data_IF_616783559109
#
_entry.id   IF_616783559109
#
_cell.length_a   1.000
_cell.length_b   1.000
_cell.length_c   1.000
_cell.angle_alpha   90.00
_cell.angle_beta   90.00
_cell.angle_gamma   90.00
#
_symmetry.space_group_name_H-M   'P 1'
#
loop_
_entity.id
_entity.type
_entity.pdbx_description
1 polymer ?
#
# COMPACT_ATOMS: atom_id res chain seq x y z
N UNK A 1 -26.61 -4.00 30.94
CA UNK A 1 -25.99 -3.53 32.22
C UNK A 1 -25.63 -1.99 31.66
N UNK A 2 -26.45 -0.65 32.61
CA UNK A 2 -25.48 0.18 32.40
C UNK A 2 -24.58 0.69 33.50
N UNK A 3 -23.54 0.53 32.74
CA UNK A 3 -22.18 1.20 33.60
C UNK A 3 -21.98 2.53 33.39
N UNK A 4 -21.03 2.98 34.50
CA UNK A 4 -20.71 4.62 34.99
C UNK A 4 -19.71 4.79 33.81
N UNK A 5 -19.84 6.11 33.24
CA UNK A 5 -18.34 6.32 32.23
C UNK A 5 -16.95 6.29 32.51
N UNK A 6 -16.85 6.09 34.00
CA UNK A 6 -15.39 6.15 34.37
C UNK A 6 -15.51 4.18 34.67
N UNK A 7 -16.05 3.39 34.46
CA UNK A 7 -16.37 2.23 35.16
C UNK A 7 -14.30 1.85 34.88
N UNK A 8 -14.29 1.23 33.77
CA UNK A 8 -13.21 1.53 33.54
C UNK A 8 -12.03 1.52 34.02
N UNK A 9 -11.95 2.75 34.53
CA UNK A 9 -10.70 3.41 35.05
C UNK A 9 -10.62 2.83 36.37
N UNK A 10 -12.68 2.92 37.13
CA UNK A 10 -11.85 2.40 38.61
C UNK A 10 -11.59 1.28 39.30
N UNK A 11 -11.74 0.00 37.74
CA UNK A 11 -10.95 -1.34 38.18
C UNK A 11 -10.33 -1.76 37.65
N UNK A 12 -9.39 -0.28 36.90
CA UNK A 12 -7.68 -0.80 36.30
C UNK A 12 -7.90 -1.21 34.91
N UNK A 13 -9.15 -1.55 34.36
CA UNK A 13 -9.50 -2.00 32.87
C UNK A 13 -8.73 -1.20 31.54
N UNK A 14 -8.56 0.46 31.81
CA UNK A 14 -7.93 1.09 31.25
C UNK A 14 -6.84 0.60 30.76
N UNK A 15 -6.00 0.16 31.62
CA UNK A 15 -4.29 -0.53 30.95
C UNK A 15 -4.33 -1.48 30.35
N UNK A 16 -5.56 -2.65 30.64
CA UNK A 16 -5.77 -3.97 29.38
C UNK A 16 -6.20 -3.45 28.43
N UNK A 17 -7.03 -2.33 28.33
CA UNK A 17 -7.16 -2.19 26.93
C UNK A 17 -6.12 -1.63 26.22
N UNK A 18 -5.21 -0.48 26.79
CA UNK A 18 -4.23 0.04 26.30
C UNK A 18 -3.16 -1.19 25.75
N UNK A 19 -2.62 -2.22 26.22
CA UNK A 19 -2.27 -3.09 26.38
C UNK A 19 -2.55 -4.06 24.78
N UNK A 20 -4.16 -4.56 25.10
CA UNK A 20 -4.53 -4.86 23.76
C UNK A 20 -4.31 -3.78 22.69
N UNK A 21 -4.64 -2.85 22.54
CA UNK A 21 -4.69 -1.95 21.53
C UNK A 21 -3.53 -2.10 20.94
N UNK A 22 -1.95 -1.99 22.02
CA UNK A 22 -0.81 -1.89 21.27
C UNK A 22 -0.44 -3.55 20.94
N UNK A 23 -1.33 -4.53 20.95
CA UNK A 23 -1.09 -5.82 20.42
C UNK A 23 -1.63 -6.38 18.70
N UNK A 24 -2.46 -5.30 18.40
CA UNK A 24 -3.17 -4.43 17.46
C UNK A 24 -2.46 -4.76 16.13
N UNK A 25 -2.55 -5.30 15.02
CA UNK A 25 -1.14 -5.08 14.07
C UNK A 25 -2.25 -4.11 13.36
N UNK A 26 -3.27 -3.53 13.12
CA UNK A 26 -3.53 -2.25 12.54
C UNK A 26 -4.67 -1.83 13.27
N UNK A 27 -4.82 -0.79 12.53
CA UNK A 27 -6.17 -0.20 13.09
C UNK A 27 -7.84 -0.75 12.81
N UNK A 28 -7.71 -1.99 11.87
CA UNK A 28 -8.66 -2.73 11.63
C UNK A 28 -9.07 -3.50 13.27
N UNK A 29 -8.35 -3.86 13.75
CA UNK A 29 -7.88 -5.02 14.80
C UNK A 29 -8.29 -3.50 16.42
N UNK A 30 -7.89 -2.36 16.06
CA UNK A 30 -7.71 -1.41 17.07
C UNK A 30 -9.47 -0.75 17.21
N UNK A 31 -10.17 -0.62 15.93
CA UNK A 31 -11.50 -0.55 16.67
C UNK A 31 -12.27 -1.20 17.07
N UNK A 32 -12.08 -2.42 16.63
CA UNK A 32 -13.00 -3.56 17.64
C UNK A 32 -12.37 -3.54 19.13
N UNK A 33 -11.23 -3.10 19.93
CA UNK A 33 -10.71 -3.06 20.96
C UNK A 33 -11.58 -1.68 21.37
N UNK A 34 -11.77 -0.46 20.25
CA UNK A 34 -12.19 0.61 20.86
C UNK A 34 -13.72 0.65 21.24
N UNK A 35 -14.21 -0.49 20.54
CA UNK A 35 -16.07 -0.66 20.54
C UNK A 35 -16.49 -2.35 21.39
N UNK A 36 -15.15 -2.55 22.30
CA UNK A 36 -15.01 -3.74 23.31
C UNK A 36 -15.65 -3.06 24.58
N UNK A 37 -17.17 -4.22 25.09
CA UNK A 37 -17.88 -3.63 26.10
C UNK A 37 -18.63 -4.81 26.98
N UNK A 38 -18.24 -4.65 27.58
CA UNK A 38 -18.79 -5.89 29.15
C UNK A 38 -19.58 -6.58 28.65
N UNK A 39 -19.84 -7.90 28.80
CA UNK A 39 -20.91 -8.80 27.85
C UNK A 39 -21.24 -9.39 29.25
N UNK A 40 -22.67 -9.48 28.76
CA UNK A 40 -23.37 -10.64 29.90
C UNK A 40 -24.31 -11.64 30.13
N UNK A 41 -24.02 -11.49 28.18
CA UNK A 41 -24.60 -12.75 27.68
C UNK A 41 -24.22 -14.53 27.56
N UNK A 42 -24.09 -15.55 28.42
CA UNK A 42 -23.32 -16.24 27.78
C UNK A 42 -23.13 -16.83 26.99
N UNK A 43 -24.10 -16.83 25.74
CA UNK A 43 -23.41 -17.55 24.85
C UNK A 43 -22.78 -16.77 24.09
N UNK A 44 -22.83 -15.43 23.92
CA UNK A 44 -22.01 -14.73 23.32
C UNK A 44 -20.43 -14.72 24.46
N UNK A 45 -20.45 -14.56 25.59
CA UNK A 45 -19.47 -14.60 25.77
C UNK A 45 -18.47 -16.09 25.71
N UNK A 46 -19.38 -17.04 25.95
CA UNK A 46 -18.65 -18.47 25.28
C UNK A 46 -18.06 -18.42 23.94
N UNK A 47 -18.70 -17.78 23.28
CA UNK A 47 -18.00 -17.88 21.42
C UNK A 47 -16.78 -17.35 21.61
N UNK A 48 -16.88 -16.07 22.29
CA UNK A 48 -15.92 -15.09 22.24
C UNK A 48 -14.68 -15.15 23.06
N UNK A 49 -14.89 -16.54 23.91
CA UNK A 49 -13.53 -17.36 25.09
C UNK A 49 -13.02 -18.07 24.25
N UNK A 50 -13.67 -18.77 23.73
CA UNK A 50 -13.40 -20.13 22.35
C UNK A 50 -12.42 -19.57 21.42
N UNK A 51 -12.98 -18.50 21.27
CA UNK A 51 -12.08 -17.96 19.90
C UNK A 51 -10.85 -17.52 19.77
N UNK A 52 -10.36 -17.00 21.29
CA UNK A 52 -9.57 -16.55 22.25
C UNK A 52 -8.56 -17.59 22.49
N UNK A 53 -9.19 -18.33 23.17
CA UNK A 53 -8.31 -20.22 23.26
C UNK A 53 -7.91 -20.50 22.60
N UNK A 54 -8.75 -20.97 21.23
CA UNK A 54 -8.35 -21.68 20.04
C UNK A 54 -7.28 -20.47 18.85
N UNK A 55 -7.60 -19.79 19.03
CA UNK A 55 -5.98 -18.34 19.13
C UNK A 55 -4.92 -18.77 19.82
N UNK A 56 -5.12 -18.61 21.04
CA UNK A 56 -4.04 -18.89 21.97
C UNK A 56 -3.36 -20.24 21.82
N UNK A 57 -3.80 -21.24 21.42
CA UNK A 57 -3.49 -22.73 20.87
C UNK A 57 -3.16 -22.79 19.43
N UNK A 58 -3.50 -22.39 18.64
CA UNK A 58 -2.51 -21.82 17.60
C UNK A 58 -1.58 -21.33 17.47
N UNK A 59 -1.64 -20.07 18.34
CA UNK A 59 -0.15 -19.37 18.65
C UNK A 59 0.99 -20.23 19.13
N UNK A 60 0.75 -21.02 20.08
CA UNK A 60 1.56 -22.23 21.00
C UNK A 60 1.78 -23.25 20.01
N UNK A 61 0.74 -24.20 19.13
CA UNK A 61 1.39 -24.75 17.87
C UNK A 61 2.80 -24.66 17.17
N UNK A 62 3.04 -23.22 17.29
CA UNK A 62 4.24 -22.61 16.21
C UNK A 62 3.78 -22.85 14.77
N UNK A 63 2.30 -22.71 14.17
CA UNK A 63 2.11 -22.96 12.95
C UNK A 63 2.21 -21.49 12.26
N UNK A 64 2.85 -21.16 11.23
CA UNK A 64 2.94 -19.83 10.28
C UNK A 64 1.31 -19.56 9.84
N UNK A 65 0.77 -18.86 10.56
CA UNK A 65 -0.46 -18.05 10.39
C UNK A 65 -0.33 -16.80 9.68
N UNK A 66 -0.80 -16.34 8.51
CA UNK A 66 -0.86 -14.73 8.00
C UNK A 66 -1.06 -14.11 8.89
N UNK A 67 -0.07 -12.93 9.53
CA UNK A 67 -0.32 -12.00 10.09
C UNK A 67 0.80 -10.59 9.71
N UNK A 68 0.82 -11.09 8.68
CA UNK A 68 1.16 -9.80 7.72
C UNK A 68 -0.10 -8.86 6.81
N UNK A 69 0.26 -7.70 6.14
CA UNK A 69 -0.59 -6.77 5.64
C UNK A 69 -1.89 -6.65 6.01
N UNK A 70 -1.74 -6.23 6.92
CA UNK A 70 -3.54 -5.83 7.67
C UNK A 70 -3.68 -4.63 7.73
N UNK A 71 -3.72 -4.24 6.11
CA UNK A 71 -3.92 -2.80 5.75
C UNK A 71 -5.52 -1.89 5.75
N UNK A 72 -5.72 -0.82 7.10
CA UNK A 72 -6.99 -0.64 7.01
C UNK A 72 -7.50 0.36 5.35
N UNK A 73 -8.00 -0.33 4.50
CA UNK A 73 -8.47 -0.09 3.46
C UNK A 73 -10.15 0.92 3.51
N UNK A 74 -10.73 0.76 4.35
CA UNK A 74 -12.06 2.01 3.94
C UNK A 74 -11.76 2.97 3.97
N UNK A 75 -10.91 3.96 3.91
CA UNK A 75 -10.52 5.18 3.17
C UNK A 75 -10.52 5.10 1.61
N UNK A 76 -10.24 3.84 1.25
CA UNK A 76 -9.93 3.64 -0.29
C UNK A 76 -11.33 3.45 -0.76
N UNK A 77 -12.38 2.30 -0.20
CA UNK A 77 -12.93 1.53 -0.36
C UNK A 77 -14.43 2.76 -0.43
N UNK A 78 -13.97 4.09 0.49
CA UNK A 78 -14.90 5.43 0.05
C UNK A 78 -14.89 5.77 -0.91
N UNK A 79 -13.46 5.47 -0.91
CA UNK A 79 -13.34 7.49 -2.28
C UNK A 79 -13.53 5.81 -3.12
N UNK A 80 -13.39 4.64 -3.63
CA UNK A 80 -13.48 4.19 -4.90
C UNK A 80 -15.31 4.01 -5.27
N UNK A 81 -15.78 4.05 -4.29
CA UNK A 81 -17.30 4.07 -4.33
C UNK A 81 -18.31 5.55 -5.08
N UNK A 82 -17.10 6.47 -4.97
CA UNK A 82 -17.72 7.45 -5.52
C UNK A 82 -17.73 7.54 -7.06
N UNK A 83 -18.64 7.41 -8.28
CA UNK A 83 -18.50 7.61 -9.23
C UNK A 83 -17.30 8.44 -9.92
N UNK A 84 -16.65 8.15 -11.14
CA UNK A 84 -15.30 8.87 -11.16
C UNK A 84 -14.17 9.13 -10.65
N UNK A 85 -14.03 8.62 -9.63
CA UNK A 85 -12.61 8.72 -8.99
C UNK A 85 -12.48 7.24 -9.05
N UNK A 86 -10.94 7.14 -8.86
CA UNK A 86 -9.96 6.28 -9.19
C UNK A 86 -8.93 6.03 -7.93
N UNK A 87 -8.78 4.94 -7.89
CA UNK A 87 -7.76 4.87 -6.38
C UNK A 87 -6.09 4.79 -7.12
N UNK A 88 -5.01 5.00 -6.24
CA UNK A 88 -3.93 5.19 -6.74
C UNK A 88 -2.89 3.90 -6.64
N UNK A 89 -2.02 3.48 -7.03
CA UNK A 89 -1.04 2.59 -6.53
C UNK A 89 -1.12 1.77 -5.93
N UNK A 90 -0.72 2.90 -4.70
CA UNK A 90 -0.49 2.25 -3.40
C UNK A 90 -1.86 1.86 -2.47
N UNK A 91 -3.12 2.48 -2.73
CA UNK A 91 -4.08 2.12 -2.71
C UNK A 91 -4.40 0.42 -2.96
N UNK A 92 -4.43 0.52 -4.25
CA UNK A 92 -4.49 -0.89 -4.82
C UNK A 92 -3.74 -2.12 -4.89
N UNK A 93 -2.35 -1.66 -4.12
CA UNK A 93 -1.46 -2.77 -3.56
C UNK A 93 -1.99 -3.37 -2.14
N UNK A 94 -2.09 -2.02 -1.46
CA UNK A 94 -2.64 -2.39 -0.03
C UNK A 94 -3.77 -2.69 0.10
N UNK A 95 -5.00 -2.96 -1.10
CA UNK A 95 -6.11 -3.60 -1.15
C UNK A 95 -5.84 -5.08 -1.61
N UNK A 96 -4.69 -5.25 -2.54
CA UNK A 96 -3.83 -6.72 -2.88
C UNK A 96 -3.82 -7.87 -2.25
N UNK A 97 -2.80 -6.57 -1.57
CA UNK A 97 -1.82 -7.51 -0.09
C UNK A 97 -3.09 -8.12 1.01
N UNK A 98 -3.62 -7.32 1.55
CA UNK A 98 -4.59 -7.65 2.44
C UNK A 98 -5.40 -8.83 2.28
N UNK A 99 -6.19 -8.75 0.80
CA UNK A 99 -6.97 -9.74 0.31
C UNK A 99 -6.20 -10.91 0.03
N UNK A 100 -4.97 -11.15 -0.19
CA UNK A 100 -4.15 -12.23 -0.21
C UNK A 100 -4.06 -12.65 1.25
N UNK A 101 -3.85 -12.05 1.94
CA UNK A 101 -3.98 -12.41 3.33
C UNK A 101 -4.96 -13.15 4.09
N UNK A 102 -5.73 -12.10 3.77
CA UNK A 102 -7.71 -12.84 3.78
C UNK A 102 -7.82 -13.98 2.94
N UNK A 103 -7.39 -14.74 2.57
CA UNK A 103 -7.76 -15.55 1.43
C UNK A 103 -6.68 -16.72 2.15
N UNK A 104 -5.14 -16.39 2.55
CA UNK A 104 -4.53 -17.03 2.95
C UNK A 104 -4.66 -17.60 4.34
N UNK A 105 -5.52 -16.79 5.86
CA UNK A 105 -6.57 -16.89 6.49
C UNK A 105 -7.39 -17.91 6.40
N UNK A 106 -8.63 -17.56 5.50
CA UNK A 106 -9.73 -18.43 5.24
C UNK A 106 -9.18 -19.96 4.50
N UNK A 107 -8.00 -19.96 4.04
CA UNK A 107 -7.46 -21.09 3.52
C UNK A 107 -6.74 -22.08 4.59
N UNK A 108 -6.51 -21.46 5.51
CA UNK A 108 -5.64 -21.97 6.84
C UNK A 108 -6.58 -22.52 7.41
N UNK A 109 -7.81 -22.13 7.89
CA UNK A 109 -8.94 -22.79 8.86
C UNK A 109 -9.73 -23.87 8.16
N UNK A 110 -10.08 -23.63 6.75
CA UNK A 110 -10.51 -24.62 5.88
C UNK A 110 -9.88 -25.41 6.04
N UNK A 111 -8.39 -25.75 5.86
CA UNK A 111 -7.63 -26.91 5.69
C UNK A 111 -7.19 -27.73 6.88
N UNK A 112 -6.95 -26.99 8.18
CA UNK A 112 -6.96 -27.77 9.37
C UNK A 112 -8.25 -28.33 9.86
N UNK A 113 -7.81 -29.31 10.21
CA UNK A 113 -8.48 -30.71 10.97
C UNK A 113 -10.09 -29.63 11.73
N UNK A 114 -11.01 -30.32 11.22
CA UNK A 114 -12.10 -29.60 11.45
C UNK A 114 -12.57 -29.21 13.49
N UNK A 115 -11.81 -30.37 13.87
CA UNK A 115 -12.07 -30.13 15.55
C UNK A 115 -10.96 -28.81 16.42
N UNK A 116 -9.82 -28.63 15.38
CA UNK A 116 -9.08 -27.58 15.77
C UNK A 116 -9.46 -26.44 16.10
N UNK A 117 -10.01 -25.71 15.26
CA UNK A 117 -10.43 -24.52 15.23
C UNK A 117 -11.64 -24.13 14.98
N UNK A 118 -12.62 -24.82 15.84
CA UNK A 118 -14.12 -24.28 14.72
C UNK A 118 -14.82 -23.12 15.04
N UNK A 119 -14.41 -22.54 16.00
CA UNK A 119 -15.20 -21.41 16.34
C UNK A 119 -14.21 -19.68 15.58
N UNK A 120 -13.32 -20.36 15.21
CA UNK A 120 -12.44 -19.23 14.18
C UNK A 120 -12.95 -19.57 12.86
N UNK A 121 -13.19 -21.09 12.40
CA UNK A 121 -13.34 -21.38 11.10
C UNK A 121 -14.81 -20.88 10.71
N UNK A 122 -16.03 -20.43 11.70
CA UNK A 122 -17.02 -19.61 11.79
C UNK A 122 -17.08 -18.57 11.35
N UNK A 123 -16.11 -17.67 11.95
CA UNK A 123 -15.91 -16.55 11.72
C UNK A 123 -15.54 -15.79 10.01
N UNK A 124 -15.08 -17.14 9.00
CA UNK A 124 -15.00 -17.22 7.50
C UNK A 124 -15.90 -17.74 6.87
N UNK A 125 -17.05 -17.63 7.09
CA UNK A 125 -18.76 -17.90 6.65
C UNK A 125 -19.14 -16.41 6.04
N UNK A 126 -19.47 -16.49 4.63
CA UNK A 126 -19.83 -16.12 3.98
C UNK A 126 -18.70 -14.37 3.08
N UNK A 127 -17.62 -14.86 3.89
CA UNK A 127 -16.73 -13.86 3.20
C UNK A 127 -16.08 -14.79 2.41
N UNK A 128 -16.35 -13.94 0.80
CA UNK A 128 -15.81 -14.35 -0.03
C UNK A 128 -14.64 -13.14 -0.75
N UNK A 129 -13.50 -14.32 -1.60
CA UNK A 129 -12.64 -13.39 -2.31
C UNK A 129 -12.56 -13.35 -3.36
N UNK A 130 -13.31 -12.45 -4.63
CA UNK A 130 -13.24 -12.35 -5.68
C UNK A 130 -12.01 -13.15 -6.42
N UNK A 131 -11.97 -14.23 -7.47
CA UNK A 131 -10.35 -14.54 -7.78
C UNK A 131 -10.22 -13.26 -9.05
N UNK A 132 -10.71 -13.27 -9.83
CA UNK A 132 -11.07 -12.49 -11.15
C UNK A 132 -10.54 -11.14 -10.36
N UNK A 133 -10.81 -10.24 -9.60
CA UNK A 133 -10.94 -9.32 -8.74
C UNK A 133 -9.10 -9.49 -8.84
N UNK A 134 -8.65 -10.14 -7.98
CA UNK A 134 -7.49 -10.46 -7.69
C UNK A 134 -6.50 -10.40 -8.73
N UNK A 135 -6.85 -11.29 -9.68
CA UNK A 135 -6.48 -11.51 -11.04
C UNK A 135 -6.04 -10.20 -11.37
N UNK A 136 -7.34 -8.95 -11.94
CA UNK A 136 -7.11 -7.48 -11.76
C UNK A 136 -6.38 -7.01 -11.81
N UNK A 137 -6.52 -7.21 -10.15
CA UNK A 137 -5.29 -6.12 -9.70
C UNK A 137 -4.02 -6.82 -9.67
N UNK A 138 -3.49 -8.38 -9.85
CA UNK A 138 -2.14 -8.78 -10.44
C UNK A 138 -1.79 -8.22 -11.50
N UNK A 139 -2.68 -8.11 -12.31
CA UNK A 139 -2.07 -7.34 -13.72
C UNK A 139 -1.96 -6.51 -14.23
N UNK A 140 -2.28 -5.46 -12.76
CA UNK A 140 -1.70 -3.99 -12.77
C UNK A 140 -0.80 -3.83 -11.86
N UNK A 141 -0.59 -4.10 -11.12
CA UNK A 141 0.27 -3.83 -9.73
C UNK A 141 0.92 -5.39 -9.10
N UNK A 142 2.37 -5.27 -9.28
CA UNK A 142 3.13 -6.23 -8.70
C UNK A 142 3.11 -6.52 -7.15
N UNK A 143 4.26 -6.95 -6.87
CA UNK A 143 4.36 -7.64 -5.43
C UNK A 143 5.26 -6.39 -4.75
N UNK A 144 5.97 -6.31 -5.38
CA UNK A 144 6.83 -4.37 -5.01
C UNK A 144 6.06 -3.17 -5.19
N UNK A 145 4.34 -3.17 -5.42
CA UNK A 145 3.69 -2.29 -5.15
C UNK A 145 4.09 -1.32 -6.41
N UNK A 146 4.87 -1.55 -7.46
CA UNK A 146 4.87 -0.93 -8.75
C UNK A 146 3.87 -1.35 -10.07
N UNK A 147 3.77 -0.69 -11.07
CA UNK A 147 3.08 -0.69 -12.15
C UNK A 147 3.70 -1.63 -13.23
N UNK A 148 3.11 -2.90 -13.57
CA UNK A 148 3.20 -3.50 -14.13
C UNK A 148 3.42 -3.12 -15.40
N UNK A 149 4.63 -3.54 -16.34
CA UNK A 149 4.85 -2.65 -17.73
C UNK A 149 4.05 -3.74 -18.58
N UNK A 150 3.77 -4.62 -18.16
CA UNK A 150 2.07 -5.47 -19.34
C UNK A 150 0.79 -4.92 -18.97
N UNK A 151 0.53 -4.19 -17.61
CA UNK A 151 -0.37 -3.87 -17.40
C UNK A 151 -1.38 -3.16 -18.19
N UNK A 152 -1.10 -2.50 -19.80
CA UNK A 152 -1.78 -2.82 -21.05
C UNK A 152 -0.90 -2.02 -22.27
N UNK A 153 -1.01 -2.85 -23.02
CA UNK A 153 -0.29 -3.06 -24.18
C UNK A 153 0.15 -2.03 -24.80
N UNK A 154 -1.01 -0.68 -24.25
CA UNK A 154 -0.01 1.21 -24.46
C UNK A 154 0.86 1.41 -24.12
N UNK A 155 0.59 1.27 -22.46
CA UNK A 155 1.14 1.87 -20.95
C UNK A 155 3.14 1.34 -21.33
N UNK A 156 2.86 -0.14 -21.74
CA UNK A 156 4.00 -0.91 -22.49
C UNK A 156 4.99 -0.08 -23.58
N UNK A 157 4.21 -0.05 -24.33
CA UNK A 157 4.77 0.67 -25.85
C UNK A 157 5.08 2.28 -25.26
N UNK A 158 4.43 3.34 -24.11
CA UNK A 158 5.29 4.29 -24.19
C UNK A 158 6.10 4.16 -23.14
N UNK A 159 6.46 3.54 -22.25
CA UNK A 159 7.65 3.12 -21.20
C UNK A 159 8.54 2.93 -22.41
N UNK A 160 8.75 1.77 -23.54
CA UNK A 160 9.82 1.70 -23.86
C UNK A 160 10.06 2.57 -24.77
N UNK A 161 9.22 3.54 -25.28
CA UNK A 161 9.55 4.61 -26.57
C UNK A 161 10.30 5.59 -25.41
N UNK A 162 10.07 5.68 -24.23
CA UNK A 162 10.45 7.22 -23.28
C UNK A 162 11.66 6.40 -22.65
N UNK A 163 11.95 5.18 -22.64
CA UNK A 163 13.46 4.69 -22.54
C UNK A 163 14.51 4.71 -23.77
N UNK A 164 14.11 4.51 -24.69
CA UNK A 164 14.46 4.79 -25.69
C UNK A 164 15.16 6.08 -26.01
N UNK A 165 13.88 6.89 -25.61
CA UNK A 165 14.00 8.99 -26.16
C UNK A 165 15.20 9.16 -25.04
N UNK A 166 14.86 8.61 -23.94
CA UNK A 166 15.94 8.80 -22.86
C UNK A 166 17.33 8.60 -22.55
N UNK A 167 17.75 7.37 -23.64
CA UNK A 167 18.66 6.64 -24.17
C UNK A 167 19.63 7.69 -25.15
N UNK A 168 19.13 7.81 -26.36
CA UNK A 168 19.27 8.77 -27.20
C UNK A 168 19.48 10.16 -26.69
N UNK A 169 18.64 11.09 -25.74
CA UNK A 169 18.81 12.16 -25.24
C UNK A 169 20.24 12.41 -24.33
N UNK A 170 20.60 11.01 -23.30
CA UNK A 170 21.73 10.82 -22.49
C UNK A 170 23.15 10.32 -23.73
N UNK A 171 22.82 9.60 -24.96
CA UNK A 171 24.12 9.41 -25.67
C UNK A 171 24.11 10.91 -26.38
N UNK A 172 23.52 12.22 -26.71
CA UNK A 172 23.56 13.36 -27.75
C UNK A 172 24.17 14.35 -26.67
N UNK A 173 23.67 14.35 -24.89
CA UNK A 173 24.09 14.85 -24.45
C UNK A 173 25.34 14.76 -24.38
N UNK A 174 26.00 13.31 -23.71
CA UNK A 174 27.26 12.77 -23.00
C UNK A 174 28.10 13.84 -24.22
N UNK A 175 27.38 13.68 -25.91
CA UNK A 175 28.54 13.58 -27.11
C UNK A 175 29.01 15.52 -26.75
N UNK A 176 27.72 16.16 -26.33
CA UNK A 176 28.10 17.86 -26.08
C UNK A 176 28.55 17.78 -25.24
N UNK A 177 28.63 17.42 -24.34
CA UNK A 177 29.73 17.55 -22.91
C UNK A 177 30.33 17.03 -23.12
N UNK A 178 31.57 15.82 -24.28
CA UNK A 178 32.69 15.35 -23.70
C UNK A 178 33.50 16.71 -25.02
N UNK A 179 32.66 17.29 -25.88
CA UNK A 179 33.31 18.52 -26.71
C UNK A 179 33.54 19.87 -25.92
N UNK A 180 32.39 20.05 -24.85
CA UNK A 180 32.06 21.52 -24.53
C UNK A 180 32.96 21.01 -23.40
N UNK A 181 33.72 20.07 -22.55
CA UNK A 181 34.63 19.59 -21.77
C UNK A 181 36.18 20.17 -22.37
N UNK A 182 36.61 19.47 -23.40
CA UNK A 182 37.80 19.61 -24.29
C UNK A 182 37.95 20.97 -24.92
N UNK A 183 37.03 21.84 -25.12
CA UNK A 183 37.25 23.14 -25.05
C UNK A 183 37.26 23.80 -23.76
N UNK A 184 37.11 23.45 -23.22
CA UNK A 184 36.98 24.35 -21.58
C UNK A 184 35.89 25.22 -21.64
N UNK A 185 35.00 25.15 -22.07
CA UNK A 185 33.38 25.96 -22.00
C UNK A 185 33.11 25.01 -20.52
N UNK A 186 33.08 23.78 -20.28
CA UNK A 186 32.21 23.72 -19.22
C UNK A 186 33.25 23.21 -18.15
N UNK A 187 33.49 22.75 -16.58
CA UNK A 187 34.53 22.59 -15.91
C UNK A 187 34.67 20.99 -16.19
N UNK A 188 35.55 20.75 -15.75
CA UNK A 188 36.25 19.29 -16.13
C UNK A 188 35.08 18.32 -14.89
N UNK A 189 34.83 18.21 -13.77
CA UNK A 189 34.31 17.38 -13.32
C UNK A 189 32.83 17.63 -13.43
N UNK A 190 32.27 18.61 -13.94
CA UNK A 190 30.57 19.02 -13.69
C UNK A 190 29.87 18.05 -14.94
N UNK A 191 28.83 17.30 -13.98
CA UNK A 191 27.41 16.65 -14.70
C UNK A 191 26.78 16.93 -15.68
N UNK A 192 26.18 16.95 -16.45
CA UNK A 192 24.76 17.23 -16.63
C UNK A 192 23.81 17.12 -15.29
N UNK A 193 22.82 17.92 -15.31
CA UNK A 193 21.73 17.85 -14.38
C UNK A 193 20.42 18.71 -14.92
N UNK A 194 19.37 18.26 -14.41
CA UNK A 194 17.92 18.37 -14.34
C UNK A 194 17.67 19.96 -14.01
N UNK A 195 16.89 20.64 -14.46
CA UNK A 195 16.39 22.41 -14.39
C UNK A 195 14.87 21.92 -14.79
N UNK A 196 14.34 22.68 -14.35
CA UNK A 196 12.61 22.52 -14.19
C UNK A 196 12.21 21.13 -15.10
N UNK A 197 13.06 20.02 -15.00
CA UNK A 197 12.59 18.92 -15.36
C UNK A 197 13.45 18.28 -16.92
N UNK A 198 14.01 19.18 -17.30
CA UNK A 198 14.82 18.99 -18.55
C UNK A 198 16.67 18.85 -17.92
N UNK A 199 17.26 17.83 -19.27
CA UNK A 199 18.24 17.76 -18.82
C UNK A 199 19.32 19.03 -19.58
N UNK A 200 19.95 19.50 -18.89
CA UNK A 200 20.83 20.81 -18.90
C UNK A 200 22.33 20.51 -18.72
N UNK A 201 23.00 21.37 -19.75
CA UNK A 201 24.57 21.47 -19.12
C UNK A 201 24.84 22.90 -18.25
N UNK A 202 25.93 22.40 -17.45
CA UNK A 202 26.27 23.48 -16.41
C UNK A 202 27.54 24.50 -17.43
N UNK A 203 27.33 25.31 -17.80
CA UNK A 203 28.05 26.01 -18.70
C UNK A 203 28.34 27.06 -17.66
N UNK A 204 30.35 27.52 -17.98
CA UNK A 204 30.56 28.58 -17.68
C UNK A 204 29.95 29.89 -18.36
N UNK A 205 29.70 31.20 -17.50
CA UNK A 205 29.04 32.06 -18.28
C UNK A 205 29.54 32.88 -19.27
N UNK A 206 31.01 32.97 -19.08
CA UNK A 206 32.15 33.45 -20.33
C UNK A 206 31.75 33.28 -21.25
N UNK A 207 31.60 31.78 -21.27
CA UNK A 207 31.08 30.38 -22.98
C UNK A 207 30.18 30.27 -22.90
N UNK A 208 29.03 30.86 -22.33
CA UNK A 208 27.44 31.06 -22.53
C UNK A 208 26.76 30.81 -23.85
N UNK A 209 27.54 31.39 -24.98
CA UNK A 209 27.39 31.85 -26.18
C UNK A 209 27.73 30.81 -27.65
N UNK A 210 29.03 29.81 -26.76
CA UNK A 210 29.58 28.85 -27.32
C UNK A 210 28.61 27.66 -27.20
N UNK A 211 27.55 27.19 -26.74
CA UNK A 211 26.95 26.08 -26.82
C UNK A 211 25.40 26.89 -26.72
N UNK A 212 25.23 26.53 -28.15
CA UNK A 212 24.23 27.13 -28.12
C UNK A 212 22.77 26.31 -28.08
N UNK A 213 21.96 27.20 -27.40
CA UNK A 213 20.58 26.88 -26.71
C UNK A 213 19.88 27.43 -25.84
N UNK A 214 18.59 27.38 -25.26
CA UNK A 214 18.29 28.16 -24.16
C UNK A 214 18.59 27.86 -23.06
N UNK A 215 18.86 28.87 -22.02
CA UNK A 215 19.01 29.42 -20.71
C UNK A 215 17.54 29.33 -19.79
N UNK A 216 18.20 27.66 -18.84
CA UNK A 216 16.85 27.86 -17.95
C UNK A 216 17.65 28.09 -16.89
N UNK A 217 18.53 28.45 -15.93
CA UNK A 217 18.99 28.77 -14.69
C UNK A 217 19.83 29.20 -14.84
N UNK A 218 20.59 30.05 -13.51
CA UNK A 218 22.15 30.70 -13.49
C UNK A 218 22.53 30.07 -11.73
N UNK A 219 23.67 30.11 -11.80
CA UNK A 219 23.78 29.58 -10.29
C UNK A 219 23.91 31.41 -9.32
N UNK A 220 24.18 30.82 -8.14
CA UNK A 220 23.75 32.22 -7.24
C UNK A 220 25.05 32.76 -7.15
N UNK A 221 25.84 32.79 -7.46
CA UNK A 221 27.16 33.13 -8.23
C UNK A 221 27.42 34.19 -8.84
N UNK A 222 26.33 33.73 -10.13
CA UNK A 222 26.85 34.06 -11.88
C UNK A 222 27.41 33.81 -12.18
N UNK A 223 28.13 32.74 -12.12
CA UNK A 223 29.31 31.97 -12.87
C UNK A 223 29.38 30.84 -13.67
N UNK A 224 27.71 30.09 -13.57
CA UNK A 224 27.48 29.02 -14.13
C UNK A 224 26.16 29.22 -14.63
N UNK A 225 25.67 28.70 -15.88
CA UNK A 225 24.56 29.25 -16.40
C UNK A 225 24.53 27.95 -16.98
N UNK A 226 22.91 27.64 -16.79
CA UNK A 226 22.27 25.71 -17.68
C UNK A 226 21.77 25.98 -18.45
N UNK A 227 22.20 25.44 -19.69
CA UNK A 227 21.64 25.48 -21.22
C UNK A 227 21.15 24.43 -21.63
N UNK A 228 19.58 24.11 -22.10
CA UNK A 228 19.33 22.83 -22.72
C UNK A 228 19.94 23.46 -24.46
N UNK A 229 21.11 22.73 -24.72
CA UNK A 229 21.51 22.36 -25.95
C UNK A 229 20.71 22.19 -27.16
N UNK A 230 20.33 23.09 -27.72
CA UNK A 230 19.08 23.12 -29.03
C UNK A 230 19.17 21.78 -29.90
N UNK A 231 20.27 21.35 -30.17
CA UNK A 231 20.44 19.87 -30.87
C UNK A 231 19.54 18.66 -29.37
N UNK A 232 19.02 19.15 -28.76
CA UNK A 232 18.63 17.78 -27.96
C UNK A 232 17.20 18.07 -27.60
N UNK A 233 16.61 19.78 -28.11
CA UNK A 233 15.64 20.45 -27.55
C UNK A 233 14.05 19.26 -27.96
N UNK A 234 13.95 18.65 -29.20
CA UNK A 234 13.15 17.74 -29.73
C UNK A 234 13.10 16.99 -28.88
N UNK A 235 14.00 16.25 -28.61
CA UNK A 235 14.06 15.14 -27.65
C UNK A 235 13.46 15.47 -26.29
N UNK A 236 13.58 16.13 -25.72
CA UNK A 236 13.54 16.46 -24.67
C UNK A 236 11.52 17.21 -24.56
N UNK A 237 10.86 17.44 -25.68
CA UNK A 237 9.85 17.73 -25.67
C UNK A 237 9.21 16.41 -25.86
N UNK A 238 9.27 15.73 -27.05
CA UNK A 238 9.39 14.16 -27.33
C UNK A 238 9.08 13.46 -25.94
N UNK A 239 9.89 13.32 -24.94
CA UNK A 239 9.73 12.51 -23.81
C UNK A 239 8.86 13.28 -23.27
N UNK A 240 8.74 14.47 -22.93
CA UNK A 240 7.47 15.26 -21.66
C UNK A 240 6.03 14.69 -22.59
N UNK A 241 6.00 14.68 -23.96
CA UNK A 241 4.92 14.15 -24.27
C UNK A 241 4.46 12.68 -23.70
N UNK A 242 5.58 11.99 -23.93
CA UNK A 242 5.14 10.48 -23.45
C UNK A 242 5.59 10.93 -22.43
N UNK A 243 5.75 11.23 -21.13
CA UNK A 243 5.90 11.07 -19.73
C UNK A 243 3.86 11.58 -19.56
N UNK A 244 3.14 12.61 -20.25
CA UNK A 244 2.46 13.04 -20.31
C UNK A 244 1.18 12.05 -20.56
N UNK A 245 1.17 11.13 -22.07
CA UNK A 245 0.74 10.15 -22.88
C UNK A 245 0.98 9.36 -21.47
N UNK A 246 1.95 8.56 -20.41
CA UNK A 246 2.32 7.82 -20.12
C UNK A 246 1.37 7.76 -18.86
N UNK A 247 1.30 9.30 -18.06
CA UNK A 247 -0.01 9.59 -16.83
C UNK A 247 -1.09 9.40 -17.31
N UNK A 248 -1.74 9.67 -18.80
CA UNK A 248 -2.94 9.55 -19.33
C UNK A 248 -3.41 8.10 -18.95
N UNK A 249 -2.68 7.54 -19.83
CA UNK A 249 -2.83 5.88 -19.50
C UNK A 249 -3.23 5.53 -18.81
N UNK A 250 -2.09 5.35 -17.51
CA UNK A 250 -1.55 5.21 -16.38
C UNK A 250 -3.05 5.14 -15.12
N UNK A 251 -3.94 6.66 -15.33
CA UNK A 251 -5.16 7.23 -14.74
C UNK A 251 -6.03 6.78 -15.35
N UNK A 252 -6.12 6.34 -16.79
CA UNK A 252 -7.50 5.13 -17.40
C UNK A 252 -7.12 3.94 -16.98
N UNK A 253 -5.93 3.24 -17.02
CA UNK A 253 -6.20 1.82 -16.11
C UNK A 253 -6.56 2.02 -14.72
N UNK A 254 -6.30 2.81 -14.27
CA UNK A 254 -6.68 2.96 -12.57
C UNK A 254 -8.30 2.94 -12.56
N UNK A 255 -8.45 3.90 -13.32
CA UNK A 255 -9.78 4.20 -13.32
C UNK A 255 -10.41 3.37 -13.96
N UNK A 256 -10.46 2.21 -14.87
CA UNK A 256 -10.59 1.05 -15.55
C UNK A 256 -10.88 -0.25 -14.23
N UNK A 257 -9.61 -0.14 -13.68
CA UNK A 257 -9.69 -1.05 -12.04
C UNK A 257 -10.56 -0.31 -11.32
N UNK A 258 -10.44 0.30 -10.69
CA UNK A 258 -11.47 1.03 -9.68
C UNK A 258 -12.63 0.63 -10.08
N UNK A 259 -13.37 0.96 -11.36
CA UNK A 259 -14.39 0.68 -11.53
C UNK A 259 -14.60 -1.08 -12.19
N UNK A 260 -13.69 -1.84 -12.09
CA UNK A 260 -14.17 -3.32 -11.14
C UNK A 260 -14.13 -3.70 -10.18
N UNK A 261 -13.50 -2.64 -9.86
CA UNK A 261 -13.36 -2.99 -7.55
C UNK A 261 -15.00 -2.69 -7.37
N UNK A 262 -15.53 -1.79 -7.63
CA UNK A 262 -16.69 -1.25 -7.31
C UNK A 262 -18.14 -2.09 -6.96
N UNK A 263 -18.33 -2.96 -7.99
CA UNK A 263 -19.40 -3.39 -7.38
C UNK A 263 -18.69 -4.82 -6.41
N UNK A 264 -17.66 -5.02 -6.11
CA UNK A 264 -16.91 -6.16 -5.08
C UNK A 264 -17.03 -5.27 -3.59
N UNK A 265 -17.19 -3.72 -3.16
CA UNK A 265 -17.28 -3.08 -2.26
C UNK A 265 -18.51 -4.02 -0.88
N UNK A 266 -19.03 -4.00 -1.14
CA UNK A 266 -19.72 -4.78 -0.23
C UNK A 266 -18.86 -6.23 0.46
N UNK A 267 -18.85 -6.93 -0.66
CA UNK A 267 -18.33 -8.10 -0.21
C UNK A 267 -16.43 -7.74 0.89
N UNK A 268 -16.15 -6.92 -0.21
CA UNK A 268 -14.61 -6.82 0.52
C UNK A 268 -14.66 -5.86 1.98
N UNK A 269 -16.15 -5.09 2.15
CA UNK A 269 -16.17 -4.43 3.89
C UNK A 269 -16.30 -5.83 4.70
N UNK A 270 -17.11 -6.96 4.08
CA UNK A 270 -17.13 -7.98 4.97
C UNK A 270 -15.60 -8.53 5.56
N UNK A 271 -15.16 -9.15 4.42
CA UNK A 271 -13.69 -9.36 4.33
C UNK A 271 -12.73 -8.64 5.50
N UNK A 272 -12.69 -7.25 5.38
CA UNK A 272 -11.70 -6.57 6.03
C UNK A 272 -12.71 -6.38 7.43
N UNK A 273 -13.90 -7.13 7.21
CA UNK A 273 -14.64 -7.12 8.91
C UNK A 273 -13.96 -8.05 9.15
N UNK A 274 -13.88 -9.34 8.75
CA UNK A 274 -13.12 -10.47 9.00
C UNK A 274 -11.45 -10.46 9.75
N UNK A 275 -11.02 -9.84 8.75
CA UNK A 275 -9.64 -9.60 9.03
C UNK A 275 -9.56 -8.26 10.35
N UNK A 276 -9.97 -7.48 10.87
CA UNK A 276 -9.88 -7.08 11.76
C UNK A 276 -10.64 -7.56 13.15
N UNK A 277 -11.69 -8.40 13.04
CA UNK A 277 -11.93 -9.27 13.93
C UNK A 277 -10.84 -10.48 14.33
N UNK A 278 -9.94 -10.87 13.39
CA UNK A 278 -8.77 -12.14 13.17
C UNK A 278 -8.05 -10.96 14.12
N UNK A 279 -7.36 -9.83 13.77
CA UNK A 279 -6.60 -9.16 14.16
C UNK A 279 -6.68 -8.71 15.74
N UNK A 280 -8.32 -8.72 15.85
CA UNK A 280 -8.54 -8.57 17.13
C UNK A 280 -8.79 -9.37 18.36
N UNK A 281 -8.79 -10.71 17.75
CA UNK A 281 -8.64 -12.19 18.37
C UNK A 281 -7.30 -12.47 18.87
N UNK A 282 -6.43 -12.31 17.88
CA UNK A 282 -5.06 -12.75 18.14
C UNK A 282 -4.46 -11.82 18.98
N UNK A 283 -4.71 -10.50 18.69
CA UNK A 283 -4.44 -9.86 20.25
C UNK A 283 -4.61 -9.97 21.59
N UNK A 284 -5.97 -10.32 21.86
CA UNK A 284 -6.38 -11.01 23.03
C UNK A 284 -6.21 -12.19 22.94
N UNK A 285 -5.67 -13.50 22.21
CA UNK A 285 -4.58 -14.79 22.78
C UNK A 285 -3.46 -14.22 22.86
N UNK A 286 -2.78 -13.13 22.73
CA UNK A 286 -1.01 -12.36 22.78
C UNK A 286 -1.40 -11.98 24.00
N UNK A 287 -2.36 -11.24 24.68
CA UNK A 287 -2.61 -10.66 26.20
C UNK A 287 -2.76 -11.91 26.68
N UNK A 288 -3.35 -12.61 26.78
CA UNK A 288 -3.41 -13.79 27.46
C UNK A 288 -2.28 -14.16 27.73
N UNK A 289 -0.94 -14.80 26.23
CA UNK A 289 -0.53 -14.99 27.18
C UNK A 289 0.84 -14.46 27.56
N UNK A 290 0.85 -12.91 27.29
CA UNK A 290 1.92 -12.36 28.34
C UNK A 290 1.33 -12.12 29.44
N UNK A 291 0.08 -12.10 30.07
CA UNK A 291 -0.51 -12.21 31.36
C UNK A 291 -0.95 -13.69 32.25
N UNK A 292 -0.13 -14.96 31.48
CA UNK A 292 -0.41 -16.10 31.74
C UNK A 292 -1.72 -16.64 32.06
N UNK A 293 -2.63 -15.81 31.44
CA UNK A 293 -4.11 -16.19 31.28
C UNK A 293 -4.73 -17.46 30.82
N UNK A 294 -5.45 -18.02 31.84
CA UNK A 294 -6.75 -19.25 31.23
C UNK A 294 -8.32 -18.89 30.94
N UNK A 295 -8.87 -19.58 29.78
CA UNK A 295 -10.41 -19.58 29.85
C UNK A 295 -10.88 -19.62 31.22
N UNK A 296 -11.58 -18.61 31.72
CA UNK A 296 -12.62 -19.22 32.61
C UNK A 296 -14.29 -19.91 32.26
N UNK A 297 -14.28 -20.82 33.50
CA UNK A 297 -15.30 -21.29 33.33
C UNK A 297 -16.71 -20.32 33.57
N UNK A 298 -17.71 -20.89 32.15
CA UNK A 298 -19.34 -19.86 32.62
C UNK A 298 -19.90 -20.79 33.60
N UNK A 299 -20.41 -20.15 33.93
CA UNK A 299 -21.62 -21.13 35.02
C UNK A 299 -22.54 -20.24 34.58
N UNK A 300 -24.40 -20.76 34.01
CA UNK A 300 -25.23 -20.22 33.82
C UNK A 300 -26.24 -19.45 35.19
N UNK A 301 -26.54 -18.48 34.83
CA UNK A 301 -26.91 -17.28 35.67
C UNK A 301 -27.81 -18.39 36.71
N UNK A 302 -27.66 -17.72 37.60
CA UNK A 302 -28.60 -18.57 38.78
C UNK A 302 -30.11 -18.05 38.95
#
# INVERSE_FOLDING_TARGET
MILPNNFEQKIGFAQLREMLESLCLSALGRQFVAKMQFQTKHDQLEKLLLQTDEFRALLQSGADFPSQHYHDVHPYLVRASLPGAYLDVAAFFAVKMSLRTIRQALTFFTQAEETLYPTLRLLGIGVQVDRNLLAALDKVVDDEGQVRDNASPLLSQLRQELINRQGMLRKQIAGILRHAKSEGWIPGDAEPTIRGGRLVLPVIAEHKRRVKGLIHDESASGQTVFIEPEAVFELNNDIKDLENAYQRELIRILTHLTSQLRPHIPDLRKAYQYLGLLDFIRAKALLAGRLEATMPVLHPAR
#
